data_IF_985233697704
#
_entry.id   IF_985233697704
#
_cell.length_a   1.000
_cell.length_b   1.000
_cell.length_c   1.000
_cell.angle_alpha   90.00
_cell.angle_beta   90.00
_cell.angle_gamma   90.00
#
_symmetry.space_group_name_H-M   'P 1'
#
loop_
_entity.id
_entity.type
_entity.pdbx_description
1 polymer ?
#
# COMPACT_ATOMS: atom_id res chain seq x y z
N UNK A 1 -61.61 -36.63 -87.12
CA UNK A 1 -60.50 -36.75 -86.98
C UNK A 1 -59.85 -35.73 -86.31
N UNK A 2 -59.52 -35.22 -85.05
CA UNK A 2 -58.75 -34.16 -84.30
C UNK A 2 -58.61 -34.62 -83.02
N UNK A 3 -57.52 -34.87 -82.96
CA UNK A 3 -56.84 -34.97 -81.24
C UNK A 3 -57.22 -33.80 -80.14
N UNK A 4 -57.71 -34.13 -79.43
CA UNK A 4 -57.86 -32.67 -78.24
C UNK A 4 -56.03 -33.10 -77.15
N UNK A 5 -55.26 -32.13 -77.48
CA UNK A 5 -53.77 -32.07 -76.45
C UNK A 5 -54.34 -31.88 -75.04
N UNK A 6 -54.25 -32.61 -74.33
CA UNK A 6 -55.02 -32.36 -72.74
C UNK A 6 -53.12 -31.91 -72.45
N UNK A 7 -53.32 -30.28 -72.05
CA UNK A 7 -52.20 -29.89 -71.26
C UNK A 7 -52.37 -29.83 -69.81
N UNK A 8 -51.79 -30.41 -68.97
CA UNK A 8 -51.25 -30.95 -67.41
C UNK A 8 -51.04 -29.94 -66.84
N UNK A 9 -51.54 -28.97 -65.95
CA UNK A 9 -50.15 -27.90 -65.76
C UNK A 9 -50.36 -28.34 -64.58
N UNK A 10 -48.67 -28.93 -64.56
CA UNK A 10 -48.08 -29.17 -62.85
C UNK A 10 -47.81 -27.97 -62.24
N UNK A 11 -48.26 -27.53 -61.43
CA UNK A 11 -48.89 -25.84 -60.32
C UNK A 11 -47.53 -27.19 -59.17
N UNK A 12 -46.43 -25.79 -59.87
CA UNK A 12 -45.04 -26.18 -58.95
C UNK A 12 -45.35 -25.20 -57.90
N UNK A 13 -45.72 -25.59 -56.45
CA UNK A 13 -45.79 -25.28 -55.13
C UNK A 13 -44.19 -25.15 -54.69
N UNK A 14 -43.52 -24.01 -54.82
CA UNK A 14 -42.36 -23.38 -54.23
C UNK A 14 -42.86 -23.52 -52.66
N UNK A 15 -42.31 -24.24 -51.71
CA UNK A 15 -42.28 -23.84 -50.35
C UNK A 15 -41.17 -23.19 -50.31
N UNK A 16 -41.63 -21.45 -49.91
CA UNK A 16 -40.40 -21.23 -49.43
C UNK A 16 -39.93 -21.43 -48.00
N UNK A 17 -39.32 -22.30 -47.71
CA UNK A 17 -38.89 -22.47 -46.40
C UNK A 17 -37.66 -20.86 -46.20
N UNK A 18 -38.59 -19.99 -45.71
CA UNK A 18 -37.91 -19.21 -44.67
C UNK A 18 -36.75 -19.32 -43.73
N UNK A 19 -35.83 -19.54 -44.37
CA UNK A 19 -34.24 -20.14 -43.37
C UNK A 19 -34.29 -18.62 -42.66
N UNK A 20 -34.88 -18.73 -41.10
CA UNK A 20 -34.77 -18.03 -40.24
C UNK A 20 -33.22 -18.10 -39.80
N UNK A 21 -32.39 -16.74 -40.15
CA UNK A 21 -31.36 -16.73 -40.35
C UNK A 21 -30.54 -15.86 -38.87
N UNK A 22 -30.72 -17.13 -38.47
CA UNK A 22 -30.29 -16.55 -36.40
C UNK A 22 -29.12 -15.75 -36.54
N UNK A 23 -29.55 -14.43 -36.21
CA UNK A 23 -28.28 -13.62 -36.20
C UNK A 23 -28.04 -14.26 -35.03
N UNK A 24 -26.91 -14.85 -34.69
CA UNK A 24 -26.12 -14.41 -33.46
C UNK A 24 -25.18 -14.08 -33.51
N UNK A 25 -25.44 -12.40 -33.09
CA UNK A 25 -24.76 -11.53 -32.62
C UNK A 25 -23.41 -11.64 -31.21
N UNK A 26 -22.53 -12.27 -31.26
CA UNK A 26 -21.32 -12.48 -30.81
C UNK A 26 -20.60 -11.18 -30.20
N UNK A 27 -20.40 -11.17 -29.38
CA UNK A 27 -19.60 -9.55 -28.44
C UNK A 27 -18.48 -10.32 -27.68
N UNK A 28 -17.10 -10.50 -27.42
CA UNK A 28 -16.32 -10.20 -27.55
C UNK A 28 -16.03 -9.26 -26.14
N UNK A 29 -15.60 -10.18 -24.84
CA UNK A 29 -15.73 -9.07 -23.63
C UNK A 29 -14.07 -10.02 -23.57
N UNK A 30 -13.08 -8.53 -22.40
CA UNK A 30 -11.96 -9.10 -21.68
C UNK A 30 -12.21 -9.44 -20.62
N UNK A 31 -11.77 -10.51 -20.10
CA UNK A 31 -11.93 -11.28 -18.48
C UNK A 31 -10.18 -10.71 -18.09
N UNK A 32 -10.20 -9.63 -16.68
CA UNK A 32 -8.77 -9.79 -16.07
C UNK A 32 -8.98 -9.88 -14.91
N UNK A 33 -8.54 -10.85 -14.50
CA UNK A 33 -7.71 -11.08 -12.89
C UNK A 33 -6.03 -10.51 -12.63
N UNK A 34 -6.33 -9.53 -11.45
CA UNK A 34 -4.98 -9.36 -11.15
C UNK A 34 -4.64 -10.06 -9.58
N UNK A 35 -3.35 -10.40 -9.74
CA UNK A 35 -3.24 -11.45 -8.20
C UNK A 35 -1.84 -10.90 -7.89
N UNK A 36 -2.06 -10.54 -6.50
CA UNK A 36 -0.95 -9.94 -5.68
C UNK A 36 -0.24 -10.37 -4.76
N UNK A 37 1.03 -10.63 -4.96
CA UNK A 37 1.93 -11.81 -3.93
C UNK A 37 1.56 -10.72 -2.38
N UNK A 38 1.53 -11.67 -1.73
CA UNK A 38 1.34 -11.26 0.03
C UNK A 38 2.38 -10.13 0.28
N UNK A 39 2.25 -9.17 0.73
CA UNK A 39 3.47 -8.18 1.37
C UNK A 39 3.86 -9.12 2.40
N UNK A 40 5.22 -8.88 2.75
CA UNK A 40 6.19 -8.91 3.32
C UNK A 40 7.12 -7.91 4.27
N UNK A 41 7.05 -7.71 5.59
CA UNK A 41 8.15 -6.56 6.02
C UNK A 41 9.32 -7.44 7.05
N UNK A 42 10.35 -6.83 7.03
CA UNK A 42 11.38 -7.59 8.02
C UNK A 42 11.87 -6.22 8.47
N UNK A 43 12.00 -5.99 9.78
CA UNK A 43 12.59 -5.04 10.49
C UNK A 43 14.42 -5.62 10.73
N UNK A 44 14.79 -4.81 9.90
CA UNK A 44 16.63 -5.04 10.07
C UNK A 44 17.46 -3.86 11.25
N UNK A 45 16.79 -2.91 11.26
CA UNK A 45 17.21 -2.11 12.72
C UNK A 45 16.13 -1.10 13.36
N UNK A 46 16.26 -1.29 14.67
CA UNK A 46 15.54 -0.15 15.45
C UNK A 46 16.01 1.24 15.39
N UNK A 47 15.10 2.06 15.39
CA UNK A 47 15.17 3.52 15.28
C UNK A 47 16.16 3.68 16.94
N UNK A 48 16.90 4.83 17.05
CA UNK A 48 17.93 4.96 18.21
C UNK A 48 17.97 7.04 18.13
N UNK A 49 17.82 7.16 19.36
CA UNK A 49 17.94 8.67 20.26
C UNK A 49 19.68 8.59 20.62
N UNK A 50 20.64 9.34 20.56
CA UNK A 50 21.34 9.39 21.47
C UNK A 50 21.20 9.97 23.07
N UNK A 51 21.81 9.36 23.91
CA UNK A 51 21.78 9.67 25.06
C UNK A 51 21.74 11.28 25.34
N UNK A 52 20.60 11.63 26.16
CA UNK A 52 20.66 13.37 26.51
C UNK A 52 20.29 13.37 28.30
N UNK A 53 20.80 14.29 28.95
CA UNK A 53 21.16 14.68 29.80
C UNK A 53 19.27 15.19 30.33
N UNK A 54 18.76 14.72 31.66
CA UNK A 54 17.90 15.10 32.08
C UNK A 54 18.08 16.50 32.70
N UNK A 55 16.90 17.29 32.28
CA UNK A 55 16.82 18.26 32.60
C UNK A 55 17.89 19.77 32.03
N UNK A 56 17.83 19.00 30.88
CA UNK A 56 19.05 20.22 29.75
C UNK A 56 17.53 21.00 29.17
N UNK A 57 17.61 22.49 29.38
CA UNK A 57 16.91 23.27 28.48
C UNK A 57 17.19 23.70 27.76
N UNK A 58 16.96 23.17 26.54
CA UNK A 58 17.53 23.28 25.33
C UNK A 58 16.24 23.18 24.30
N UNK A 59 14.71 22.97 24.43
CA UNK A 59 13.56 22.97 23.79
C UNK A 59 13.98 22.32 22.16
N UNK A 60 14.87 21.85 21.90
CA UNK A 60 15.50 21.34 20.54
C UNK A 60 14.79 20.13 20.64
N UNK A 61 14.23 19.55 19.55
CA UNK A 61 13.52 18.37 19.05
C UNK A 61 15.19 17.41 18.89
N UNK A 62 14.62 16.26 19.80
CA UNK A 62 16.25 15.21 19.56
C UNK A 62 16.07 14.50 18.12
N UNK A 63 16.97 14.61 17.05
CA UNK A 63 16.64 13.65 15.97
C UNK A 63 17.46 12.59 16.37
N UNK A 64 16.96 11.48 15.67
CA UNK A 64 17.55 10.07 16.44
C UNK A 64 18.91 10.09 15.21
N UNK A 65 19.84 8.91 15.94
CA UNK A 65 21.46 8.55 15.88
C UNK A 65 20.92 7.73 14.60
N UNK A 66 20.46 6.72 14.83
CA UNK A 66 20.08 5.67 13.48
C UNK A 66 18.59 5.68 13.27
N UNK A 67 17.88 5.73 11.77
CA UNK A 67 17.04 5.25 11.83
C UNK A 67 16.18 3.98 11.99
N UNK A 68 15.02 3.57 11.63
CA UNK A 68 14.41 2.30 12.33
C UNK A 68 14.76 1.66 10.32
N UNK A 69 15.23 0.62 9.77
CA UNK A 69 14.82 0.27 8.77
C UNK A 69 14.14 -0.92 8.66
N UNK A 70 13.83 -1.11 7.17
CA UNK A 70 13.03 -2.04 6.87
C UNK A 70 13.19 -2.64 5.41
N UNK A 71 13.03 -3.92 5.53
CA UNK A 71 12.62 -4.63 3.99
C UNK A 71 11.23 -4.86 3.96
N UNK A 72 11.12 -4.47 3.09
CA UNK A 72 9.50 -4.63 2.15
C UNK A 72 9.76 -6.04 0.73
N UNK A 73 8.81 -6.51 0.79
CA UNK A 73 8.85 -7.49 -0.64
C UNK A 73 7.27 -7.40 -1.00
N UNK A 74 7.28 -7.72 -2.23
CA UNK A 74 5.47 -8.08 -2.72
C UNK A 74 5.70 -8.49 -4.46
N UNK A 75 4.77 -7.72 -4.47
CA UNK A 75 4.71 -7.78 -6.48
C UNK A 75 5.53 -6.99 -7.07
N UNK A 76 6.35 -7.40 -7.85
CA UNK A 76 7.15 -6.11 -8.50
C UNK A 76 6.57 -5.42 -9.50
N UNK A 77 6.99 -4.32 -9.60
CA UNK A 77 6.49 -2.74 -9.91
C UNK A 77 5.24 -2.19 -9.21
N UNK A 78 4.92 -3.08 -8.24
CA UNK A 78 3.68 -1.94 -7.61
C UNK A 78 3.84 -1.19 -6.53
N UNK A 79 3.37 0.16 -6.74
CA UNK A 79 3.31 1.08 -5.84
C UNK A 79 2.90 0.47 -4.29
N UNK A 80 3.43 1.10 -2.78
CA UNK A 80 3.01 0.34 -1.99
C UNK A 80 2.93 1.61 -1.37
N UNK A 81 1.85 2.33 -0.27
CA UNK A 81 1.39 2.72 0.50
C UNK A 81 2.45 2.53 2.23
N UNK A 82 2.83 3.38 2.71
CA UNK A 82 3.38 3.22 3.86
C UNK A 82 3.04 4.14 5.05
N UNK A 83 2.70 3.98 5.93
CA UNK A 83 1.99 5.26 7.53
C UNK A 83 2.75 4.49 8.63
N UNK A 84 2.96 5.48 9.03
CA UNK A 84 3.43 5.51 10.89
C UNK A 84 2.58 6.52 11.53
N UNK A 85 2.57 6.47 13.06
CA UNK A 85 1.81 7.02 13.69
C UNK A 85 2.33 7.84 14.71
N UNK A 86 2.43 8.95 15.48
CA UNK A 86 3.33 9.77 16.29
C UNK A 86 2.81 8.65 17.50
N UNK A 87 3.97 8.59 18.55
CA UNK A 87 4.06 8.09 19.49
C UNK A 87 4.29 8.71 20.68
N UNK A 88 4.68 7.77 22.06
CA UNK A 88 5.20 8.71 23.46
C UNK A 88 6.18 7.73 24.18
N UNK A 89 6.97 7.57 23.65
CA UNK A 89 8.13 6.91 24.26
C UNK A 89 8.02 7.03 26.10
N UNK A 90 7.74 6.54 26.89
CA UNK A 90 7.77 6.27 28.27
C UNK A 90 8.97 5.68 29.23
N UNK A 91 8.90 5.81 30.23
CA UNK A 91 9.93 5.53 31.25
C UNK A 91 9.06 4.79 32.78
N UNK A 92 9.47 3.94 33.34
CA UNK A 92 8.84 3.32 34.78
C UNK A 92 7.08 3.06 34.39
N UNK A 93 6.28 3.53 34.93
CA UNK A 93 4.94 3.76 34.83
C UNK A 93 4.53 4.19 33.80
N UNK A 94 5.24 5.33 33.26
CA UNK A 94 4.41 6.44 32.12
C UNK A 94 3.30 7.12 32.68
N UNK A 95 3.73 7.70 33.92
CA UNK A 95 2.30 8.37 34.72
C UNK A 95 3.20 9.49 35.05
N UNK A 96 2.24 10.64 34.34
CA UNK A 96 2.79 11.98 34.09
C UNK A 96 3.57 12.26 33.25
N UNK A 97 3.90 13.62 32.72
CA UNK A 97 4.02 14.22 31.72
C UNK A 97 5.49 14.08 31.67
N UNK A 98 6.07 14.17 32.72
CA UNK A 98 7.87 13.93 33.03
C UNK A 98 8.21 12.76 32.73
N UNK A 99 7.47 11.76 32.63
CA UNK A 99 7.93 10.40 31.84
C UNK A 99 7.46 9.87 31.25
N UNK A 100 7.11 11.19 29.86
CA UNK A 100 6.69 10.86 28.34
C UNK A 100 7.36 11.77 27.44
N UNK A 101 7.23 11.46 26.37
CA UNK A 101 8.52 11.71 25.27
C UNK A 101 8.01 11.70 23.89
N UNK A 102 7.04 13.40 23.66
CA UNK A 102 7.03 12.79 22.26
C UNK A 102 7.59 12.40 21.43
N UNK A 103 7.39 11.48 20.00
CA UNK A 103 7.83 11.25 18.89
C UNK A 103 7.40 11.36 17.96
N UNK A 104 7.89 11.94 16.75
CA UNK A 104 7.02 12.93 15.85
C UNK A 104 8.35 13.03 15.03
N UNK A 105 7.60 13.93 13.85
CA UNK A 105 7.85 14.56 12.44
C UNK A 105 9.06 13.44 11.66
N UNK A 106 8.33 12.20 11.52
CA UNK A 106 8.96 11.66 10.94
C UNK A 106 9.88 11.98 9.44
N UNK A 107 10.63 11.23 8.98
CA UNK A 107 11.21 11.30 7.95
C UNK A 107 11.74 9.87 7.23
N UNK A 108 11.47 9.97 6.16
CA UNK A 108 11.84 8.61 5.06
C UNK A 108 12.50 8.92 3.72
N UNK A 109 13.38 7.30 4.08
CA UNK A 109 14.50 7.20 3.19
C UNK A 109 14.75 6.27 2.29
N UNK A 110 15.82 6.27 1.55
CA UNK A 110 16.27 5.08 1.03
C UNK A 110 15.36 4.93 -0.25
N UNK A 111 14.67 3.54 -0.13
CA UNK A 111 13.48 3.77 -1.47
C UNK A 111 12.05 4.30 -1.63
N UNK A 112 11.98 4.57 -0.07
CA UNK A 112 10.53 5.39 0.27
C UNK A 112 10.72 6.66 0.51
N UNK A 113 9.51 7.75 -0.31
CA UNK A 113 9.63 8.93 -0.39
C UNK A 113 8.20 9.64 0.44
N UNK A 114 8.70 10.60 1.02
CA UNK A 114 7.55 11.12 2.05
C UNK A 114 6.06 11.55 0.91
N UNK A 115 5.08 10.98 1.62
CA UNK A 115 3.82 11.11 1.19
C UNK A 115 3.00 12.77 1.18
N UNK A 116 1.67 12.57 1.44
CA UNK A 116 1.17 13.63 1.86
C UNK A 116 1.57 14.53 3.20
N UNK A 117 1.77 13.07 4.10
CA UNK A 117 2.74 14.18 5.58
C UNK A 117 3.78 13.22 6.17
N UNK A 118 3.96 13.51 6.79
CA UNK A 118 5.47 12.89 7.49
C UNK A 118 5.31 11.73 7.77
N UNK A 119 4.25 11.14 8.43
CA UNK A 119 3.47 10.06 9.08
C UNK A 119 3.53 9.18 7.54
N UNK A 120 3.18 9.68 6.68
CA UNK A 120 3.34 9.11 5.45
C UNK A 120 4.18 8.62 3.94
N UNK A 121 4.23 7.82 3.21
CA UNK A 121 4.90 7.48 2.50
C UNK A 121 5.10 6.49 1.30
N UNK A 122 5.77 6.73 0.04
CA UNK A 122 4.96 5.27 -1.08
C UNK A 122 6.68 4.82 -1.43
N UNK A 123 6.76 3.71 -1.83
CA UNK A 123 7.79 3.33 -2.58
C UNK A 123 6.80 1.98 -3.25
N UNK A 124 7.95 1.74 -4.23
CA UNK A 124 7.95 1.38 -5.55
C UNK A 124 8.67 -0.22 -5.73
N UNK A 125 7.59 -1.31 -5.45
CA UNK A 125 8.56 -2.71 -5.51
C UNK A 125 9.66 -2.92 -6.56
N UNK A 126 10.63 -2.34 -6.63
CA UNK A 126 11.60 -2.67 -7.89
C UNK A 126 12.47 -4.11 -7.90
N UNK A 127 11.73 -5.11 -8.79
CA UNK A 127 12.23 -6.07 -8.65
C UNK A 127 11.43 -6.87 -7.73
N UNK A 128 10.29 -6.59 -7.08
CA UNK A 128 9.71 -7.46 -5.93
C UNK A 128 9.70 -6.87 -4.15
N UNK A 129 11.22 -5.67 -4.14
CA UNK A 129 11.61 -5.06 -3.17
C UNK A 129 11.69 -3.87 -2.96
N UNK A 130 11.76 -3.03 -1.94
CA UNK A 130 12.02 -2.11 -1.06
C UNK A 130 12.64 -2.00 0.16
N UNK A 131 13.68 -1.00 0.39
CA UNK A 131 14.24 -1.08 1.69
C UNK A 131 13.72 0.16 2.10
N UNK A 132 13.02 0.60 3.07
CA UNK A 132 12.56 2.01 3.64
C UNK A 132 13.20 2.82 5.22
N UNK A 133 13.91 3.75 4.99
CA UNK A 133 14.98 4.31 6.31
C UNK A 133 13.50 5.02 7.23
N UNK A 134 13.01 5.01 8.81
CA UNK A 134 12.32 5.79 8.97
C UNK A 134 12.58 6.72 10.38
N UNK A 135 13.75 7.77 10.17
CA UNK A 135 13.70 8.81 11.20
C UNK A 135 12.53 9.46 11.81
N UNK A 136 12.74 9.62 12.92
CA UNK A 136 11.76 10.86 13.47
C UNK A 136 12.95 11.94 14.87
N UNK A 137 12.12 12.79 15.23
CA UNK A 137 12.33 13.52 16.46
C UNK A 137 11.47 13.37 17.87
N UNK A 138 12.60 13.26 18.73
CA UNK A 138 12.06 13.18 19.91
C UNK A 138 12.05 14.58 20.66
N UNK A 139 10.62 14.81 21.76
CA UNK A 139 10.84 16.06 22.11
C UNK A 139 10.48 15.94 23.78
N UNK A 140 11.97 16.33 24.17
CA UNK A 140 12.46 16.09 25.04
C UNK A 140 12.14 17.16 25.85
N UNK A 141 11.83 17.26 27.24
CA UNK A 141 11.23 18.53 27.90
C UNK A 141 12.33 19.05 29.52
N UNK A 142 12.77 19.62 29.40
CA UNK A 142 13.77 20.20 30.65
C UNK A 142 12.71 18.87 31.98
N UNK A 143 11.83 19.12 31.69
CA UNK A 143 10.90 18.55 33.48
C UNK A 143 11.11 16.84 33.52
N UNK A 144 11.51 16.29 32.37
CA UNK A 144 11.68 15.04 31.99
C UNK A 144 12.70 14.23 33.11
N UNK A 145 12.14 13.30 33.42
CA UNK A 145 13.24 12.71 34.82
C UNK A 145 14.31 11.81 33.83
N UNK A 146 15.47 11.19 34.58
CA UNK A 146 16.24 10.41 34.16
C UNK A 146 15.86 9.26 34.27
N UNK A 147 16.20 8.35 33.00
CA UNK A 147 15.66 6.76 33.10
C UNK A 147 15.72 6.27 31.22
N UNK A 148 15.30 4.98 31.15
CA UNK A 148 15.29 4.57 29.80
C UNK A 148 13.60 4.28 28.90
N UNK A 149 14.19 5.57 28.02
CA UNK A 149 12.23 5.34 27.40
C UNK A 149 12.04 4.72 26.31
N UNK A 150 11.07 3.77 25.75
CA UNK A 150 10.83 3.07 24.81
C UNK A 150 9.68 3.08 24.77
N UNK A 151 8.96 2.91 23.47
CA UNK A 151 7.56 2.94 22.60
C UNK A 151 7.91 1.79 21.45
N UNK A 152 6.96 0.80 21.39
CA UNK A 152 6.68 0.05 19.99
C UNK A 152 5.88 1.00 19.24
N UNK A 153 5.98 1.00 17.85
CA UNK A 153 5.38 1.86 17.07
C UNK A 153 5.26 1.02 15.76
N UNK A 154 3.82 1.02 15.21
CA UNK A 154 3.68 0.26 13.92
C UNK A 154 3.90 0.86 12.76
N UNK A 155 4.39 0.46 11.56
CA UNK A 155 4.50 0.80 10.08
C UNK A 155 3.35 -0.49 9.83
N UNK A 156 2.49 0.01 9.00
CA UNK A 156 1.64 -0.32 8.04
C UNK A 156 1.96 -0.23 6.49
N UNK A 157 1.87 -0.89 5.96
CA UNK A 157 2.16 -1.34 4.56
C UNK A 157 0.91 -1.77 3.55
N UNK A 158 0.58 -1.01 2.43
CA UNK A 158 -0.03 -1.68 1.59
C UNK A 158 -0.20 -1.48 0.02
N UNK A 159 -0.53 -2.16 -0.68
CA UNK A 159 -0.64 -1.89 -1.73
C UNK A 159 -1.42 -0.55 -2.46
N UNK A 160 -1.20 0.52 -3.39
CA UNK A 160 -1.88 1.27 -3.72
C UNK A 160 -3.19 1.20 -4.34
#
# INVERSE_FOLDING_TARGET
MKLSKIIIAASLVAVSTSSFAKFDKQEKFDVKLKLFTPIAITEQAAMVFPDKEAGADDNTPLAHTSGAQFDITGLAGEVINLSVQDVTMITGDGVGVTKQIPVGNFTWGTDCTVGGTDNDATATLTGGTATCTIGATADVDADNIGGQYTVENTLTVGYQ
#
